data_IF_865000423879
#
_entry.id   IF_865000423879
#
_cell.length_a   1.000
_cell.length_b   1.000
_cell.length_c   1.000
_cell.angle_alpha   90.00
_cell.angle_beta   90.00
_cell.angle_gamma   90.00
#
_symmetry.space_group_name_H-M   'P 1'
#
loop_
_entity.id
_entity.type
_entity.pdbx_description
1 polymer ?
#
# COMPACT_ATOMS: atom_id res chain seq x y z
N UNK A 1 12.58 52.83 67.50
CA UNK A 1 11.72 51.66 66.82
C UNK A 1 10.71 52.27 65.60
N UNK A 2 11.05 52.97 64.56
CA UNK A 2 10.50 52.75 63.46
C UNK A 2 11.21 52.40 61.75
N UNK A 3 12.28 52.65 61.81
CA UNK A 3 13.26 52.36 60.93
C UNK A 3 13.42 50.96 60.25
N UNK A 4 13.54 49.91 61.54
CA UNK A 4 12.98 48.42 60.88
C UNK A 4 12.21 48.05 60.07
N UNK A 5 10.87 49.04 60.45
CA UNK A 5 9.73 48.36 60.38
C UNK A 5 9.55 49.27 58.56
N UNK A 6 10.37 50.19 58.50
CA UNK A 6 9.79 50.18 56.54
C UNK A 6 10.99 49.59 55.76
N UNK A 7 11.96 49.11 56.32
CA UNK A 7 13.19 48.11 55.84
C UNK A 7 12.46 46.86 55.34
N UNK A 8 11.57 46.38 56.42
CA UNK A 8 11.07 44.83 55.97
C UNK A 8 9.56 45.19 55.10
N UNK A 9 9.03 46.32 55.33
CA UNK A 9 7.83 46.57 54.40
C UNK A 9 8.05 46.76 52.83
N UNK A 10 9.40 47.37 52.64
CA UNK A 10 10.35 47.21 51.05
C UNK A 10 10.64 45.78 50.67
N UNK A 11 10.83 45.16 51.61
CA UNK A 11 11.59 43.72 51.64
C UNK A 11 10.42 42.82 51.18
N UNK A 12 9.17 42.86 51.50
CA UNK A 12 7.94 42.16 51.02
C UNK A 12 7.11 43.14 50.00
N UNK A 13 7.65 44.00 49.88
CA UNK A 13 7.14 44.78 48.22
C UNK A 13 7.77 44.08 47.12
N UNK A 14 9.54 44.24 47.30
CA UNK A 14 10.08 43.41 45.83
C UNK A 14 10.03 42.08 45.76
N UNK A 15 9.31 41.44 47.24
CA UNK A 15 9.43 39.46 46.84
C UNK A 15 8.14 39.81 46.15
N UNK A 16 6.93 40.22 46.08
CA UNK A 16 5.72 40.19 45.79
C UNK A 16 5.81 40.50 44.33
N UNK A 17 6.23 41.08 43.50
CA UNK A 17 7.26 41.59 41.98
C UNK A 17 7.70 40.82 41.18
N UNK A 18 8.16 39.45 41.70
CA UNK A 18 8.44 37.99 40.77
C UNK A 18 7.37 37.54 40.92
N UNK A 19 6.09 37.53 40.34
CA UNK A 19 5.16 36.51 39.88
C UNK A 19 5.56 36.31 38.32
N UNK A 20 6.48 34.70 38.53
CA UNK A 20 6.70 34.34 37.52
C UNK A 20 6.03 34.38 36.19
N UNK A 21 6.44 34.83 34.99
CA UNK A 21 5.51 35.34 33.84
C UNK A 21 4.84 34.09 33.40
N UNK A 22 3.47 33.81 33.32
CA UNK A 22 3.23 32.53 33.02
C UNK A 22 4.07 31.74 31.96
N UNK A 23 4.56 30.91 31.55
CA UNK A 23 5.38 30.12 30.64
C UNK A 23 4.34 29.96 29.50
N UNK A 24 4.57 30.67 28.24
CA UNK A 24 4.21 31.07 27.01
C UNK A 24 4.84 30.20 26.32
N UNK A 25 3.61 29.37 25.07
CA UNK A 25 4.60 28.87 24.48
C UNK A 25 4.31 28.98 22.73
N UNK A 26 4.87 28.07 21.77
CA UNK A 26 5.05 28.55 20.84
C UNK A 26 3.84 26.89 20.11
N UNK A 27 3.05 27.25 18.94
CA UNK A 27 2.54 26.26 18.37
C UNK A 27 2.91 26.57 17.37
N UNK A 28 3.12 26.14 16.15
CA UNK A 28 3.76 25.60 14.78
C UNK A 28 3.08 24.67 14.19
N UNK A 29 3.12 24.98 12.60
CA UNK A 29 2.64 23.75 11.79
C UNK A 29 2.54 24.48 10.28
N UNK A 30 2.74 23.27 9.63
CA UNK A 30 1.84 23.34 8.25
C UNK A 30 1.13 22.86 7.83
N UNK A 31 0.71 23.66 6.80
CA UNK A 31 -1.35 23.12 5.85
C UNK A 31 -0.56 22.72 4.43
N UNK A 32 -1.38 21.71 3.92
CA UNK A 32 -1.02 20.97 2.92
C UNK A 32 -2.46 20.51 2.50
N UNK A 33 -2.76 20.42 1.25
CA UNK A 33 -4.03 20.02 0.03
C UNK A 33 -4.03 18.59 0.26
N UNK A 34 -5.01 17.84 0.10
CA UNK A 34 -4.75 16.24 0.25
C UNK A 34 -4.08 15.50 -1.10
N UNK A 35 -3.98 16.50 -1.61
CA UNK A 35 -2.75 16.20 -2.95
C UNK A 35 -1.43 16.43 -2.26
N UNK A 36 -0.73 17.27 -1.07
CA UNK A 36 0.10 17.10 -0.66
C UNK A 36 1.33 18.59 -1.02
N UNK A 37 0.26 19.64 -1.23
CA UNK A 37 0.38 20.66 -2.38
C UNK A 37 0.54 21.97 -1.15
N UNK A 38 1.33 22.87 -0.48
CA UNK A 38 0.87 23.75 0.31
C UNK A 38 -0.12 24.87 0.08
N UNK A 39 -0.37 24.63 1.43
CA UNK A 39 -1.77 25.61 1.33
C UNK A 39 -1.57 27.10 1.82
N UNK A 40 -0.99 27.95 0.83
CA UNK A 40 -0.60 29.39 0.94
C UNK A 40 -2.04 30.27 1.44
N UNK A 41 -1.26 31.49 2.28
CA UNK A 41 -1.94 32.54 2.46
C UNK A 41 -4.20 32.10 3.37
N UNK A 42 -3.77 30.54 3.61
CA UNK A 42 -4.90 30.70 4.55
C UNK A 42 -5.41 31.12 5.55
N UNK A 43 -6.63 31.34 5.94
CA UNK A 43 -6.61 31.35 7.28
C UNK A 43 -6.58 30.65 8.79
N UNK A 44 -5.36 30.42 9.30
CA UNK A 44 -5.49 29.44 10.80
C UNK A 44 -6.31 30.25 11.72
N UNK A 45 -6.90 29.57 12.41
CA UNK A 45 -7.74 29.64 13.64
C UNK A 45 -7.80 29.29 14.76
N UNK A 46 -7.20 29.51 15.69
CA UNK A 46 -7.24 28.86 16.94
C UNK A 46 -8.24 29.00 17.95
N UNK A 47 -8.62 28.38 18.67
CA UNK A 47 -9.97 27.71 19.78
C UNK A 47 -9.71 27.19 20.61
N UNK A 48 -10.35 27.56 21.50
CA UNK A 48 -10.48 26.17 22.95
C UNK A 48 -11.11 24.88 22.80
N UNK A 49 -11.51 24.63 23.32
CA UNK A 49 -12.28 23.24 23.50
C UNK A 49 -14.12 23.49 23.59
N UNK A 50 -14.55 24.60 23.53
CA UNK A 50 -15.52 25.25 23.18
C UNK A 50 -15.92 26.04 21.93
N UNK A 51 -14.76 26.30 20.99
CA UNK A 51 -14.94 26.67 19.50
C UNK A 51 -14.91 27.75 19.79
N UNK A 52 -14.66 28.74 20.98
CA UNK A 52 -14.42 30.00 21.29
C UNK A 52 -12.81 30.60 20.77
N UNK A 53 -12.67 31.48 19.21
CA UNK A 53 -11.16 32.18 18.95
C UNK A 53 -10.71 32.20 19.97
N UNK A 54 -9.54 32.42 20.09
CA UNK A 54 -8.61 32.84 20.72
C UNK A 54 -7.24 33.59 20.00
N UNK A 55 -7.37 33.29 18.63
CA UNK A 55 -6.34 33.93 18.14
C UNK A 55 -6.60 33.54 16.46
N UNK A 56 -6.18 34.41 15.49
CA UNK A 56 -6.23 34.29 13.90
C UNK A 56 -4.42 34.33 13.38
N UNK A 57 -4.21 33.85 12.48
CA UNK A 57 -3.01 34.32 11.88
C UNK A 57 -3.11 33.56 10.40
N UNK A 58 -2.47 33.73 9.80
CA UNK A 58 -2.48 33.01 8.51
C UNK A 58 -1.06 32.01 7.52
N UNK A 59 -1.42 31.03 6.75
CA UNK A 59 -0.03 30.49 6.16
C UNK A 59 0.53 30.75 5.54
N UNK A 60 1.58 31.19 5.49
CA UNK A 60 2.86 31.81 4.79
C UNK A 60 3.16 31.70 3.33
N UNK A 61 3.21 32.28 2.22
CA UNK A 61 3.77 32.29 1.09
C UNK A 61 4.59 31.69 0.58
N UNK A 62 4.72 31.01 -0.57
CA UNK A 62 6.09 30.52 -1.08
C UNK A 62 6.83 31.95 -1.82
N UNK A 63 8.21 31.78 -0.99
CA UNK A 63 9.08 32.68 -1.67
C UNK A 63 9.56 32.57 -3.00
N UNK A 64 9.84 33.36 -4.10
CA UNK A 64 10.01 33.51 -5.06
C UNK A 64 8.99 32.55 -5.83
N UNK A 65 7.57 32.26 -5.37
CA UNK A 65 6.91 31.38 -5.80
C UNK A 65 7.31 30.19 -6.31
N UNK A 66 8.52 29.49 -5.38
CA UNK A 66 9.20 28.52 -5.74
C UNK A 66 9.44 27.59 -4.64
N UNK A 67 10.11 27.92 -3.44
CA UNK A 67 10.17 27.81 -1.90
C UNK A 67 9.36 28.13 -0.99
N UNK A 68 9.35 26.80 -0.11
CA UNK A 68 8.85 27.05 1.13
C UNK A 68 6.92 27.50 0.84
N UNK A 69 6.32 27.77 2.30
CA UNK A 69 5.24 28.27 2.10
C UNK A 69 4.12 27.51 3.15
N UNK A 70 2.75 27.42 3.50
CA UNK A 70 2.08 26.68 3.64
C UNK A 70 2.70 26.54 5.51
N UNK A 71 3.17 27.81 6.12
CA UNK A 71 3.75 27.71 7.39
C UNK A 71 3.04 28.68 8.14
N UNK A 72 1.94 28.04 9.64
CA UNK A 72 1.87 28.79 10.44
C UNK A 72 2.33 29.09 12.21
N UNK A 73 2.44 29.75 12.59
CA UNK A 73 2.76 29.84 13.78
C UNK A 73 1.67 31.00 14.82
N UNK A 74 1.34 30.33 16.18
CA UNK A 74 0.46 31.25 17.27
C UNK A 74 1.94 31.38 18.30
N UNK A 75 2.26 32.43 18.64
CA UNK A 75 3.11 32.34 20.16
C UNK A 75 2.22 33.09 21.37
N UNK A 76 2.54 32.75 22.35
CA UNK A 76 2.31 33.06 23.69
C UNK A 76 1.11 32.39 24.33
N UNK A 77 0.98 30.50 23.45
CA UNK A 77 0.27 29.98 24.01
C UNK A 77 0.37 29.49 25.83
N UNK A 78 -1.16 29.57 26.17
CA UNK A 78 -1.00 28.89 27.65
C UNK A 78 -1.18 27.31 27.94
N UNK A 79 -0.60 26.37 28.89
CA UNK A 79 -0.99 25.00 28.73
C UNK A 79 -2.59 24.73 29.10
N UNK A 80 -2.58 24.14 28.22
CA UNK A 80 -4.56 23.83 27.52
C UNK A 80 -4.66 22.80 26.47
N UNK A 81 -5.89 22.36 26.06
CA UNK A 81 -6.22 21.89 25.04
C UNK A 81 -7.19 22.78 24.04
N UNK A 82 -6.76 22.96 22.96
CA UNK A 82 -7.18 23.68 21.73
C UNK A 82 -7.22 23.33 20.64
N UNK A 83 -7.98 23.65 19.47
CA UNK A 83 -8.58 23.55 18.27
C UNK A 83 -8.38 24.78 17.78
N UNK A 84 -7.35 23.90 15.96
CA UNK A 84 -6.94 24.90 15.40
C UNK A 84 -7.98 24.50 13.77
N UNK A 85 -8.57 25.05 13.16
CA UNK A 85 -9.10 25.47 11.96
C UNK A 85 -8.57 26.15 10.93
N UNK A 86 -8.08 25.71 10.06
CA UNK A 86 -7.37 26.23 8.85
C UNK A 86 -9.34 26.46 7.79
N UNK A 87 -9.25 27.37 7.17
CA UNK A 87 -10.18 27.36 6.01
C UNK A 87 -9.16 27.29 4.80
N UNK A 88 -9.62 26.19 4.09
CA UNK A 88 -9.37 25.97 2.74
C UNK A 88 -10.26 26.57 1.73
N UNK A 89 -9.73 26.61 0.76
CA UNK A 89 -10.70 26.92 -0.81
C UNK A 89 -11.54 25.79 -1.03
N UNK A 90 -11.09 24.63 -0.35
CA UNK A 90 -11.99 23.00 -0.69
C UNK A 90 -12.83 23.03 0.21
N UNK A 91 -13.97 22.20 -0.28
CA UNK A 91 -15.11 21.91 0.79
C UNK A 91 -15.46 21.79 2.06
N UNK A 92 -14.37 20.84 2.37
CA UNK A 92 -13.67 20.28 3.54
C UNK A 92 -12.44 21.33 4.54
N UNK A 93 -12.40 22.36 5.61
CA UNK A 93 -11.62 23.04 6.75
C UNK A 93 -11.09 21.88 7.12
N UNK A 94 -9.47 22.24 7.52
CA UNK A 94 -8.25 21.37 8.22
C UNK A 94 -8.88 21.72 9.77
N UNK A 95 -9.45 20.54 10.79
CA UNK A 95 -9.90 20.72 12.29
C UNK A 95 -9.02 20.19 12.86
N UNK A 96 -7.81 20.29 13.49
CA UNK A 96 -6.88 19.68 14.20
C UNK A 96 -6.89 20.13 15.71
N UNK A 97 -7.10 18.83 16.82
CA UNK A 97 -7.24 19.20 18.58
C UNK A 97 -5.79 18.82 18.57
N UNK A 98 -5.11 19.59 19.89
CA UNK A 98 -3.83 19.20 20.59
C UNK A 98 -3.88 20.07 22.02
N UNK A 99 -2.84 19.16 23.04
CA UNK A 99 -2.90 19.88 24.12
C UNK A 99 -1.31 20.73 24.16
N UNK A 100 -1.44 21.41 24.72
CA UNK A 100 0.00 22.37 25.01
C UNK A 100 0.12 22.47 26.70
N UNK A 101 1.16 21.13 26.58
CA UNK A 101 1.64 20.79 27.99
C UNK A 101 3.01 21.91 28.59
N UNK A 102 4.06 21.69 28.83
CA UNK A 102 4.38 22.61 29.04
C UNK A 102 5.93 22.54 27.81
N UNK A 103 5.67 22.88 26.83
CA UNK A 103 6.51 23.30 26.32
C UNK A 103 5.98 23.52 24.43
N UNK A 104 6.65 24.51 23.81
CA UNK A 104 6.67 24.55 22.34
C UNK A 104 5.83 23.00 21.63
N UNK A 105 4.99 23.21 20.71
CA UNK A 105 4.67 22.23 19.97
C UNK A 105 4.53 22.18 18.55
N UNK A 106 5.28 21.36 17.98
CA UNK A 106 5.23 21.29 16.14
C UNK A 106 3.87 20.67 15.98
N UNK A 107 2.91 20.68 15.40
CA UNK A 107 1.59 20.22 15.17
C UNK A 107 1.68 19.33 13.67
N UNK A 108 2.99 19.43 13.49
CA UNK A 108 3.67 18.73 11.67
C UNK A 108 2.52 19.31 11.29
N UNK A 109 2.63 18.42 9.80
CA UNK A 109 1.63 18.42 8.45
C UNK A 109 0.06 18.66 8.95
N UNK A 110 -0.64 19.12 8.55
CA UNK A 110 -1.84 19.16 9.01
C UNK A 110 -3.00 19.06 7.51
N UNK A 111 -3.75 18.00 7.52
CA UNK A 111 -4.65 17.66 5.80
C UNK A 111 -5.92 18.00 6.14
N UNK A 112 -6.87 18.81 5.07
CA UNK A 112 -7.69 18.29 5.23
C UNK A 112 -9.16 17.10 6.15
N UNK A 113 -9.61 17.05 6.49
CA UNK A 113 -10.19 15.85 7.06
C UNK A 113 -11.74 16.01 7.20
N UNK A 114 -12.32 14.74 7.52
CA UNK A 114 -14.03 15.07 7.38
C UNK A 114 -14.22 14.32 9.11
N UNK A 115 -14.64 14.87 10.14
CA UNK A 115 -15.09 14.09 11.32
C UNK A 115 -16.06 13.19 11.23
N UNK A 116 -15.83 11.89 11.32
CA UNK A 116 -17.05 10.84 11.15
C UNK A 116 -17.58 10.24 12.27
N UNK A 117 -18.89 9.94 12.63
CA UNK A 117 -19.85 9.53 13.92
C UNK A 117 -18.67 8.48 14.24
N UNK A 118 -19.00 8.25 15.55
CA UNK A 118 -17.73 7.42 16.72
C UNK A 118 -18.35 6.15 16.21
N UNK A 119 -18.08 5.02 15.64
CA UNK A 119 -18.40 3.74 15.62
C UNK A 119 -17.62 2.91 17.05
N UNK A 120 -18.75 1.98 16.89
CA UNK A 120 -18.49 0.57 18.55
C UNK A 120 -18.40 -0.62 17.94
N UNK A 121 -16.75 -0.70 17.76
CA UNK A 121 -16.30 -1.88 17.56
C UNK A 121 -17.36 -3.08 18.07
N UNK A 122 -18.14 -4.34 17.53
CA UNK A 122 -18.85 -5.35 17.34
C UNK A 122 -18.22 -6.66 17.25
N UNK A 123 -17.89 -7.88 18.00
CA UNK A 123 -17.32 -8.97 18.03
C UNK A 123 -17.92 -9.72 17.23
N UNK A 124 -17.02 -10.37 16.09
CA UNK A 124 -17.16 -11.03 14.77
C UNK A 124 -17.02 -12.85 15.21
N UNK A 125 -17.75 -13.59 15.16
CA UNK A 125 -17.41 -15.21 15.18
C UNK A 125 -16.48 -15.47 14.25
N UNK A 126 -15.18 -15.84 14.94
CA UNK A 126 -14.27 -16.21 14.47
C UNK A 126 -14.31 -17.98 13.86
N UNK A 127 -14.42 -18.09 12.86
CA UNK A 127 -13.95 -19.60 11.81
C UNK A 127 -12.62 -19.29 11.39
N UNK A 128 -11.70 -20.61 12.26
CA UNK A 128 -10.49 -21.14 11.86
C UNK A 128 -9.29 -19.87 11.82
N UNK A 129 -8.47 -20.42 12.87
CA UNK A 129 -7.44 -19.78 13.24
C UNK A 129 -5.92 -20.01 12.33
N UNK A 130 -5.17 -19.18 11.51
CA UNK A 130 -4.01 -18.40 10.90
C UNK A 130 -3.79 -17.01 11.36
N UNK A 131 -3.58 -16.91 12.78
CA UNK A 131 -3.34 -15.62 13.63
C UNK A 131 -2.29 -14.39 12.30
N UNK A 132 -2.66 -13.83 11.36
CA UNK A 132 -2.12 -12.63 11.36
C UNK A 132 -2.33 -11.33 12.26
N UNK A 133 -1.06 -11.04 12.40
CA UNK A 133 -1.09 -9.52 13.62
C UNK A 133 -2.04 -9.13 13.43
N UNK A 134 -2.63 -8.81 14.33
CA UNK A 134 -4.05 -7.34 14.45
C UNK A 134 -3.33 -6.51 14.46
N UNK A 135 -3.95 -5.63 13.52
CA UNK A 135 -3.36 -4.00 13.64
C UNK A 135 -4.31 -3.21 14.87
N UNK A 136 -3.28 -2.60 15.53
CA UNK A 136 -3.37 -2.24 16.77
C UNK A 136 -4.35 -1.07 16.71
N UNK A 137 -5.82 -1.77 17.08
CA UNK A 137 -6.88 -0.20 16.82
C UNK A 137 -7.25 0.61 18.47
N UNK A 138 -6.35 0.56 19.02
CA UNK A 138 -5.93 1.18 20.19
C UNK A 138 -6.47 2.77 19.85
N UNK A 139 -6.95 3.21 19.75
CA UNK A 139 -6.62 4.81 19.30
C UNK A 139 -5.42 5.22 20.82
N UNK A 140 -4.38 5.75 19.83
CA UNK A 140 -3.58 6.61 20.79
C UNK A 140 -4.34 8.08 21.69
N UNK A 141 -3.88 7.95 23.30
CA UNK A 141 -4.89 8.60 23.56
C UNK A 141 -4.69 10.57 23.11
N UNK A 142 -5.93 10.52 22.24
CA UNK A 142 -5.63 12.04 21.61
C UNK A 142 -5.97 12.00 20.01
N UNK A 143 -6.30 10.72 19.42
CA UNK A 143 -6.49 10.18 18.18
C UNK A 143 -8.08 9.86 17.86
N UNK A 144 -8.96 10.30 17.78
CA UNK A 144 -10.43 9.95 17.58
C UNK A 144 -11.11 9.68 16.06
N UNK A 145 -9.75 9.43 15.43
CA UNK A 145 -10.18 9.21 13.79
C UNK A 145 -10.27 8.25 13.76
N UNK A 146 -11.52 7.64 12.81
CA UNK A 146 -12.07 6.44 12.08
C UNK A 146 -11.24 6.41 10.44
N UNK A 147 -10.46 5.48 10.38
CA UNK A 147 -9.35 5.45 9.58
C UNK A 147 -10.00 5.36 8.04
N UNK A 148 -10.25 5.99 7.06
CA UNK A 148 -11.04 5.16 6.01
C UNK A 148 -9.99 4.33 5.00
N UNK A 149 -10.81 3.58 4.77
CA UNK A 149 -10.25 2.53 3.66
C UNK A 149 -11.04 2.40 1.96
N UNK A 150 -10.39 1.89 1.34
CA UNK A 150 -11.18 1.76 0.01
C UNK A 150 -10.31 0.15 -0.04
N UNK A 151 -11.08 -0.57 -0.49
CA UNK A 151 -11.50 -1.77 -1.14
C UNK A 151 -11.95 -1.60 -2.47
N UNK A 152 -11.30 -2.00 -3.21
CA UNK A 152 -11.27 -2.17 -4.96
C UNK A 152 -11.50 -3.72 -5.16
N UNK A 153 -12.14 -4.25 -5.88
CA UNK A 153 -12.76 -5.53 -6.40
C UNK A 153 -12.28 -5.68 -8.03
N UNK A 154 -11.61 -7.16 -8.16
CA UNK A 154 -10.73 -7.22 -9.50
C UNK A 154 -11.54 -6.60 -10.54
N UNK A 155 -13.11 -6.45 -10.42
CA UNK A 155 -13.76 -5.45 -11.96
C UNK A 155 -13.56 -4.06 -11.47
N UNK A 156 -12.57 -3.40 -10.72
CA UNK A 156 -12.41 -2.07 -10.54
C UNK A 156 -13.35 -1.65 -9.67
N UNK A 157 -14.70 -1.94 -8.79
CA UNK A 157 -15.44 -1.15 -8.13
C UNK A 157 -14.63 -0.95 -7.03
N UNK A 158 -15.20 0.45 -6.78
CA UNK A 158 -14.06 0.52 -5.60
C UNK A 158 -15.73 0.63 -4.46
N UNK A 159 -15.27 0.65 -2.89
CA UNK A 159 -16.07 0.66 -2.20
C UNK A 159 -15.31 1.61 -1.11
N UNK A 160 -15.96 2.55 0.09
CA UNK A 160 -15.47 3.29 0.73
C UNK A 160 -15.95 2.58 2.30
N UNK A 161 -15.17 2.08 2.77
CA UNK A 161 -15.67 1.31 3.99
C UNK A 161 -14.36 1.47 5.10
N UNK A 162 -14.92 1.02 6.35
CA UNK A 162 -14.00 0.95 7.92
C UNK A 162 -13.39 -0.37 7.80
N UNK A 163 -12.45 -0.87 7.59
CA UNK A 163 -11.76 -2.09 7.54
C UNK A 163 -11.90 -2.51 8.97
N UNK A 164 -12.72 -3.73 9.81
CA UNK A 164 -12.71 -3.98 10.98
C UNK A 164 -11.62 -5.46 11.34
N UNK A 165 -12.00 -6.43 10.03
CA UNK A 165 -10.68 -7.02 10.77
C UNK A 165 -10.66 -8.29 9.25
N UNK A 166 -9.21 -8.23 8.80
CA UNK A 166 -8.45 -9.36 7.83
C UNK A 166 -8.32 -10.42 7.93
N UNK A 167 -8.98 -11.42 7.58
CA UNK A 167 -8.74 -13.06 8.01
C UNK A 167 -7.76 -13.58 7.11
N UNK A 168 -7.56 -15.10 7.01
CA UNK A 168 -6.78 -15.55 5.88
C UNK A 168 -7.36 -14.80 4.32
N UNK A 169 -8.56 -15.95 4.45
CA UNK A 169 -9.80 -15.77 2.79
C UNK A 169 -10.47 -14.87 2.74
N UNK A 170 -11.05 -13.89 3.71
CA UNK A 170 -11.68 -11.97 3.65
C UNK A 170 -11.32 -11.20 4.48
N UNK A 171 -11.89 -10.49 4.51
CA UNK A 171 -11.96 -9.15 4.63
C UNK A 171 -13.72 -8.82 5.33
N UNK A 172 -13.68 -8.53 6.96
CA UNK A 172 -14.91 -7.87 7.15
C UNK A 172 -14.74 -6.53 7.65
N UNK A 173 -16.15 -5.85 6.79
CA UNK A 173 -16.09 -4.19 6.78
C UNK A 173 -16.99 -3.40 7.07
N UNK A 174 -17.54 -2.50 7.73
CA UNK A 174 -18.41 -1.51 7.73
C UNK A 174 -18.34 -0.57 6.23
N UNK A 175 -19.71 -0.63 5.68
CA UNK A 175 -20.13 0.40 4.61
C UNK A 175 -20.06 1.49 4.87
N UNK A 176 -19.10 2.53 4.66
CA UNK A 176 -19.40 4.18 5.04
C UNK A 176 -20.55 4.84 4.67
N UNK A 177 -21.76 3.96 3.59
CA UNK A 177 -22.78 4.93 3.52
C UNK A 177 -23.95 4.79 4.14
N UNK A 178 -24.16 2.94 4.70
CA UNK A 178 -25.10 2.31 4.98
C UNK A 178 -24.69 1.74 6.18
N UNK A 179 -23.50 1.97 7.31
CA UNK A 179 -22.93 1.57 8.25
C UNK A 179 -23.47 0.07 8.22
N UNK A 180 -23.79 -1.04 7.22
CA UNK A 180 -23.49 -2.08 7.13
C UNK A 180 -22.77 -3.15 7.62
N UNK A 181 -22.18 -3.75 8.36
CA UNK A 181 -21.66 -4.95 8.48
C UNK A 181 -21.36 -5.52 7.12
N UNK A 182 -20.13 -6.20 6.60
CA UNK A 182 -20.37 -7.06 5.52
C UNK A 182 -18.80 -7.73 5.55
N UNK A 183 -19.09 -8.60 4.72
CA UNK A 183 -17.76 -9.68 4.11
C UNK A 183 -17.25 -9.61 2.79
N UNK A 184 -15.90 -9.29 2.57
CA UNK A 184 -15.87 -9.41 1.23
C UNK A 184 -14.60 -10.60 0.80
N UNK A 185 -14.39 -11.86 0.20
CA UNK A 185 -13.23 -12.55 -0.09
C UNK A 185 -12.23 -11.85 -1.09
N UNK A 186 -10.86 -12.20 -0.09
CA UNK A 186 -9.86 -11.65 -0.70
C UNK A 186 -9.50 -12.92 -2.67
N UNK A 187 -10.46 -13.34 -2.98
CA UNK A 187 -10.27 -14.02 -4.07
C UNK A 187 -10.88 -13.12 -5.06
N UNK A 188 -11.76 -12.47 -5.03
CA UNK A 188 -12.60 -11.60 -5.16
C UNK A 188 -11.49 -9.98 -5.50
N UNK A 189 -11.34 -9.63 -4.35
CA UNK A 189 -10.52 -8.22 -3.88
C UNK A 189 -9.06 -7.98 -4.69
N UNK A 190 -9.22 -6.77 -5.51
CA UNK A 190 -8.07 -6.59 -6.08
C UNK A 190 -7.03 -5.78 -5.16
N UNK A 191 -7.03 -5.38 -3.96
CA UNK A 191 -6.36 -4.35 -3.25
C UNK A 191 -7.74 -3.99 -2.15
N UNK A 192 -6.20 -3.30 -1.14
CA UNK A 192 -7.52 -2.97 -0.26
C UNK A 192 -6.61 -1.69 0.33
N UNK A 193 -6.13 -0.20 0.18
CA UNK A 193 -5.57 0.83 0.97
C UNK A 193 -6.39 1.39 1.56
N UNK A 194 -5.49 2.47 2.65
CA UNK A 194 -6.33 3.19 4.00
C UNK A 194 -6.55 5.27 2.94
N UNK A 195 -6.47 5.89 3.68
CA UNK A 195 -6.58 7.14 3.39
C UNK A 195 -5.34 8.10 3.83
N UNK A 196 -4.36 7.33 4.19
CA UNK A 196 -2.80 7.49 4.57
C UNK A 196 -1.84 7.23 2.89
N UNK A 197 -2.89 6.25 2.14
CA UNK A 197 -1.94 5.45 0.95
C UNK A 197 -1.25 4.41 1.41
N UNK A 198 -1.55 3.39 2.90
CA UNK A 198 -1.31 2.48 2.89
C UNK A 198 -1.98 1.14 2.44
N UNK A 199 -1.03 0.48 1.63
CA UNK A 199 -1.85 -0.98 1.29
C UNK A 199 -2.18 -1.91 2.89
N UNK A 200 -3.14 -2.14 2.77
CA UNK A 200 -3.76 -2.95 3.76
C UNK A 200 -3.37 -4.45 3.18
N UNK A 201 -4.14 -4.80 2.26
CA UNK A 201 -3.87 -5.94 1.28
C UNK A 201 -3.56 -5.50 -0.22
N UNK A 202 -2.88 -6.31 -0.96
CA UNK A 202 -2.60 -6.66 -2.70
C UNK A 202 -2.46 -7.87 -3.03
N UNK A 203 -3.62 -8.06 -3.96
CA UNK A 203 -3.58 -9.53 -4.46
C UNK A 203 -2.68 -9.94 -5.38
N UNK A 204 -2.77 -11.22 -5.55
CA UNK A 204 -1.64 -11.90 -6.41
C UNK A 204 -1.80 -10.96 -8.13
N UNK A 205 -3.00 -11.06 -7.91
CA UNK A 205 -3.46 -10.23 -9.46
C UNK A 205 -2.78 -9.31 -9.87
N UNK A 206 -2.83 -8.09 -8.50
CA UNK A 206 -2.25 -6.98 -8.52
C UNK A 206 -0.57 -6.85 -8.84
N UNK A 207 -0.13 -7.95 -7.60
CA UNK A 207 1.51 -7.91 -7.77
C UNK A 207 1.76 -8.58 -9.26
N UNK A 208 0.88 -9.29 -10.24
CA UNK A 208 1.93 -10.18 -11.05
C UNK A 208 1.28 -9.18 -11.98
N UNK A 209 0.42 -8.34 -12.05
CA UNK A 209 0.16 -7.31 -13.03
C UNK A 209 0.83 -5.87 -12.80
N UNK A 210 2.16 -5.80 -11.87
CA UNK A 210 3.12 -4.96 -12.07
C UNK A 210 4.13 -5.49 -12.18
N UNK A 211 4.61 -6.72 -11.84
CA UNK A 211 5.85 -7.62 -12.48
C UNK A 211 6.09 -7.66 -13.57
N UNK A 212 4.24 -7.92 -14.36
CA UNK A 212 4.46 -7.93 -15.85
C UNK A 212 5.28 -6.34 -15.98
N UNK A 213 5.04 -5.43 -15.98
CA UNK A 213 4.53 -4.11 -16.15
C UNK A 213 6.61 -3.65 -16.31
N UNK A 214 7.23 -4.44 -15.13
CA UNK A 214 8.50 -3.97 -14.29
C UNK A 214 9.48 -3.95 -16.13
N UNK A 215 10.21 -2.89 -16.32
CA UNK A 215 11.54 -3.02 -17.38
C UNK A 215 11.25 -2.90 -18.76
N UNK A 216 9.56 -2.43 -18.47
CA UNK A 216 9.44 -1.94 -20.19
C UNK A 216 8.87 -0.63 -20.37
N UNK A 217 8.78 -0.39 -21.84
CA UNK A 217 8.16 1.02 -22.50
C UNK A 217 6.45 0.92 -22.47
N UNK A 218 6.01 2.16 -22.82
CA UNK A 218 4.64 2.08 -22.93
C UNK A 218 4.28 3.99 -22.37
N UNK A 219 3.27 3.91 -21.54
CA UNK A 219 2.54 5.52 -20.91
C UNK A 219 1.52 5.06 -19.97
N UNK A 220 1.69 5.66 -19.07
CA UNK A 220 0.70 5.80 -18.31
C UNK A 220 -0.42 7.40 -18.85
N UNK A 221 -1.58 6.47 -18.40
CA UNK A 221 -2.47 7.92 -18.07
C UNK A 221 -3.02 8.13 -16.22
N UNK A 222 -2.96 9.01 -16.14
CA UNK A 222 -3.15 9.69 -14.81
C UNK A 222 -4.61 9.65 -14.14
N UNK A 223 -4.98 9.66 -12.88
CA UNK A 223 -6.41 10.09 -12.32
C UNK A 223 -6.71 11.42 -13.27
N UNK A 224 -5.93 12.44 -13.75
CA UNK A 224 -6.27 13.62 -14.48
C UNK A 224 -6.55 13.97 -15.65
N UNK A 225 -6.16 12.52 -15.99
CA UNK A 225 -6.43 12.18 -17.66
C UNK A 225 -5.03 12.44 -18.20
N UNK A 226 -4.00 13.13 -17.60
CA UNK A 226 -2.92 13.35 -18.28
C UNK A 226 -2.17 12.24 -18.69
N UNK A 227 -1.50 12.30 -19.63
CA UNK A 227 -0.47 11.03 -20.31
C UNK A 227 0.93 11.39 -20.32
N UNK A 228 1.29 10.15 -19.61
CA UNK A 228 3.13 10.44 -19.86
C UNK A 228 3.95 9.08 -20.49
N UNK A 229 4.68 8.74 -21.49
CA UNK A 229 5.51 8.06 -22.25
C UNK A 229 6.57 7.88 -21.44
N UNK A 230 7.06 6.38 -21.25
CA UNK A 230 8.00 6.29 -20.95
C UNK A 230 8.79 5.21 -21.12
N UNK A 231 10.41 5.21 -21.60
CA UNK A 231 11.13 3.94 -22.17
C UNK A 231 11.06 2.67 -21.00
N UNK A 232 11.52 3.18 -19.62
CA UNK A 232 11.10 1.67 -18.84
C UNK A 232 10.26 2.69 -17.63
N UNK A 233 9.88 1.59 -16.71
CA UNK A 233 8.98 1.95 -15.81
C UNK A 233 9.61 0.81 -14.62
N UNK A 234 9.42 1.32 -13.15
CA UNK A 234 9.79 0.46 -12.02
C UNK A 234 8.54 1.18 -11.24
N UNK A 235 7.97 0.06 -10.30
CA UNK A 235 7.17 -0.18 -9.32
C UNK A 235 7.88 -0.54 -8.02
N UNK A 236 7.45 0.11 -7.20
CA UNK A 236 8.00 0.37 -6.13
C UNK A 236 7.09 -1.56 -5.09
N UNK A 237 7.84 -1.91 -4.41
CA UNK A 237 7.07 -3.67 -3.79
C UNK A 237 6.77 -3.02 -2.62
N UNK A 238 6.33 -1.66 -1.58
CA UNK A 238 6.22 -1.36 -0.90
C UNK A 238 4.71 -1.61 -0.44
N UNK A 239 4.02 -1.14 1.04
CA UNK A 239 2.85 -1.31 1.26
C UNK A 239 2.62 0.34 1.55
N UNK A 240 3.25 1.07 2.32
CA UNK A 240 3.10 2.38 2.42
C UNK A 240 3.47 3.11 1.57
N UNK A 241 2.73 4.08 0.91
CA UNK A 241 3.13 5.18 0.12
C UNK A 241 3.77 4.56 -1.05
N UNK A 242 3.72 3.50 -2.02
CA UNK A 242 4.66 3.00 -2.99
C UNK A 242 4.76 3.73 -4.38
N UNK A 243 6.42 4.16 -4.83
CA UNK A 243 6.22 4.87 -5.55
C UNK A 243 6.49 4.14 -7.19
N UNK A 244 6.47 4.95 -8.18
CA UNK A 244 6.14 4.22 -9.62
C UNK A 244 7.46 5.35 -10.45
N UNK A 245 8.35 4.94 -10.45
CA UNK A 245 9.60 5.29 -11.52
C UNK A 245 9.49 5.45 -12.78
N UNK A 246 9.56 6.47 -13.71
CA UNK A 246 9.91 6.27 -14.86
C UNK A 246 11.22 6.72 -15.37
N UNK A 247 11.46 6.16 -16.34
CA UNK A 247 12.59 6.86 -17.35
C UNK A 247 12.54 6.84 -18.74
N UNK A 248 13.25 8.33 -19.24
CA UNK A 248 13.25 8.51 -20.68
C UNK A 248 14.46 8.90 -20.61
N UNK A 249 15.07 8.32 -22.20
CA UNK A 249 15.84 7.71 -22.64
C UNK A 249 16.49 9.01 -23.78
N UNK A 250 15.36 10.00 -24.45
CA UNK A 250 15.50 10.75 -24.94
C UNK A 250 15.53 12.59 -24.76
N UNK A 251 15.50 12.21 -23.24
CA UNK A 251 15.60 13.73 -22.57
C UNK A 251 17.50 13.39 -22.38
N UNK A 252 17.97 14.35 -22.90
CA UNK A 252 19.11 14.87 -22.54
C UNK A 252 19.70 14.96 -21.20
N UNK A 253 18.48 15.05 -20.19
CA UNK A 253 18.99 14.81 -18.82
C UNK A 253 18.66 13.43 -18.25
N UNK A 254 19.03 12.43 -18.12
CA UNK A 254 18.43 11.01 -18.00
C UNK A 254 17.43 10.93 -16.79
N UNK A 255 16.23 11.70 -16.48
CA UNK A 255 15.90 11.77 -15.43
C UNK A 255 14.50 11.56 -15.40
N UNK A 256 14.56 10.36 -13.78
CA UNK A 256 13.72 9.58 -13.41
C UNK A 256 12.64 10.02 -13.04
N UNK A 257 11.62 10.53 -12.72
CA UNK A 257 9.94 10.74 -12.91
C UNK A 257 9.73 9.78 -11.75
N UNK A 258 9.48 10.56 -9.97
CA UNK A 258 8.71 9.39 -9.45
C UNK A 258 6.99 10.00 -9.64
N UNK A 259 6.40 9.15 -9.18
CA UNK A 259 5.12 9.47 -9.38
C UNK A 259 4.11 8.39 -8.32
N UNK A 260 3.44 8.77 -7.21
CA UNK A 260 2.09 7.93 -6.65
C UNK A 260 2.02 6.81 -7.54
N UNK A 261 1.53 5.39 -6.80
CA UNK A 261 0.36 4.76 -7.37
C UNK A 261 -0.67 5.04 -7.58
N UNK A 262 -0.93 5.72 -6.48
CA UNK A 262 -2.52 6.61 -6.33
C UNK A 262 -3.14 7.32 -7.43
N UNK A 263 -1.79 8.24 -8.19
CA UNK A 263 -2.48 9.00 -8.87
C UNK A 263 -2.55 8.20 -9.99
N UNK A 264 -2.39 7.05 -10.43
CA UNK A 264 -2.21 6.20 -11.67
C UNK A 264 -3.60 5.89 -12.17
N UNK A 265 -4.46 5.98 -13.03
CA UNK A 265 -5.71 5.16 -13.24
C UNK A 265 -4.74 4.43 -14.32
N UNK A 266 -3.91 3.60 -15.16
CA UNK A 266 -3.68 3.26 -15.82
C UNK A 266 -2.21 3.29 -16.38
N UNK A 267 -1.66 2.27 -16.78
CA UNK A 267 -0.43 2.09 -17.59
C UNK A 267 -0.67 1.33 -18.75
N UNK A 268 -0.69 1.45 -19.89
CA UNK A 268 -0.48 0.58 -21.23
C UNK A 268 1.15 0.42 -21.39
N UNK A 269 1.51 -0.75 -21.98
CA UNK A 269 2.49 -1.25 -22.36
C UNK A 269 2.92 -1.27 -23.72
N UNK A 270 4.42 -0.73 -24.40
CA UNK A 270 4.14 -0.58 -25.84
C UNK A 270 4.71 -2.06 -26.41
N UNK A 271 5.26 -2.21 -27.70
CA UNK A 271 5.69 -3.46 -27.92
C UNK A 271 6.21 -4.65 -27.52
N UNK A 272 7.07 -3.75 -26.14
CA UNK A 272 7.60 -4.70 -25.24
C UNK A 272 7.16 -5.96 -24.74
N UNK A 273 5.77 -5.81 -24.50
CA UNK A 273 4.75 -6.63 -24.50
C UNK A 273 4.83 -8.00 -24.71
N UNK A 274 5.19 -8.16 -26.32
CA UNK A 274 5.04 -9.03 -27.27
C UNK A 274 6.30 -10.23 -26.62
N UNK A 275 6.97 -9.76 -26.17
CA UNK A 275 8.39 -10.65 -25.48
C UNK A 275 7.70 -11.60 -24.12
N UNK A 276 6.43 -11.54 -23.54
CA UNK A 276 6.07 -11.77 -22.50
C UNK A 276 5.36 -12.87 -22.86
N UNK A 277 4.37 -12.76 -24.02
CA UNK A 277 3.48 -13.21 -24.61
C UNK A 277 4.51 -14.50 -25.41
N UNK A 278 5.36 -14.09 -25.93
CA UNK A 278 6.23 -15.16 -26.32
C UNK A 278 6.76 -16.22 -25.32
N UNK A 279 7.40 -15.61 -24.42
CA UNK A 279 7.72 -16.26 -23.68
C UNK A 279 6.89 -17.60 -22.88
N UNK A 280 5.96 -16.99 -22.45
CA UNK A 280 4.33 -17.46 -21.87
C UNK A 280 4.21 -18.86 -22.79
N UNK A 281 4.01 -18.63 -23.88
CA UNK A 281 3.15 -19.18 -25.09
C UNK A 281 4.54 -20.63 -25.30
N UNK A 282 6.09 -19.98 -25.24
CA UNK A 282 7.09 -21.47 -25.00
C UNK A 282 7.05 -21.93 -23.75
N UNK A 283 6.92 -21.89 -22.66
CA UNK A 283 6.45 -22.62 -21.16
C UNK A 283 5.27 -23.31 -21.73
N UNK A 284 4.30 -22.55 -22.02
CA UNK A 284 2.75 -23.48 -22.08
C UNK A 284 3.27 -24.85 -22.85
N UNK A 285 3.96 -24.23 -24.51
CA UNK A 285 4.44 -25.38 -25.06
C UNK A 285 4.82 -26.65 -24.60
N UNK A 286 6.22 -26.04 -23.63
CA UNK A 286 6.87 -27.13 -22.87
C UNK A 286 6.05 -27.88 -21.88
N UNK A 287 4.97 -27.05 -21.54
CA UNK A 287 4.23 -28.11 -20.37
C UNK A 287 2.92 -29.07 -21.02
N UNK A 288 2.89 -28.19 -21.94
CA UNK A 288 1.81 -29.39 -23.08
C UNK A 288 2.24 -30.63 -23.51
N UNK A 289 3.74 -30.19 -23.94
CA UNK A 289 4.84 -31.61 -24.59
C UNK A 289 5.12 -32.75 -23.21
N UNK A 290 4.90 -32.24 -22.14
CA UNK A 290 5.60 -32.91 -20.72
C UNK A 290 4.35 -33.47 -20.01
N UNK A 291 3.23 -33.12 -20.29
CA UNK A 291 1.90 -33.53 -20.09
C UNK A 291 1.54 -34.49 -20.90
N UNK A 292 1.58 -34.64 -22.41
CA UNK A 292 1.55 -35.17 -23.38
C UNK A 292 2.24 -36.70 -22.90
N UNK A 293 3.46 -36.49 -22.99
CA UNK A 293 4.60 -37.81 -22.31
C UNK A 293 4.42 -38.22 -21.28
N UNK A 294 3.32 -37.66 -19.79
CA UNK A 294 3.31 -38.25 -19.31
C UNK A 294 1.96 -39.19 -19.30
N UNK A 295 0.97 -38.53 -19.85
CA UNK A 295 0.13 -39.26 -20.36
C UNK A 295 0.63 -40.25 -20.94
N UNK A 296 0.65 -40.37 -21.94
CA UNK A 296 1.65 -41.40 -23.04
C UNK A 296 2.40 -42.43 -21.94
N UNK A 297 3.08 -42.51 -20.99
CA UNK A 297 3.66 -42.82 -20.10
C UNK A 297 3.13 -43.65 -19.03
N UNK A 298 1.86 -42.80 -18.70
CA UNK A 298 1.34 -43.88 -17.57
C UNK A 298 -0.09 -44.61 -18.76
N UNK A 299 -0.66 -44.37 -20.25
CA UNK A 299 -1.51 -44.77 -20.75
C UNK A 299 -0.81 -46.63 -20.77
N UNK A 300 0.40 -46.34 -21.84
CA UNK A 300 1.41 -47.29 -22.16
C UNK A 300 2.09 -47.98 -21.31
N UNK A 301 1.92 -47.62 -19.28
CA UNK A 301 3.15 -48.01 -18.40
C UNK A 301 4.00 -48.03 -18.97
N UNK A 302 4.96 -47.67 -19.30
CA UNK A 302 6.24 -47.87 -19.73
C UNK A 302 7.20 -46.37 -19.81
N UNK A 303 7.96 -46.27 -19.37
CA UNK A 303 9.21 -45.08 -19.70
C UNK A 303 9.86 -44.54 -20.92
N UNK A 304 9.85 -45.91 -22.01
CA UNK A 304 9.98 -45.84 -23.38
C UNK A 304 9.96 -44.57 -23.74
N UNK A 305 8.42 -43.95 -23.83
CA UNK A 305 8.54 -43.28 -24.87
C UNK A 305 8.77 -41.46 -24.82
N UNK A 306 9.71 -41.44 -23.35
CA UNK A 306 10.56 -40.13 -23.36
C UNK A 306 11.46 -39.97 -23.94
N UNK A 307 12.04 -41.41 -25.00
CA UNK A 307 13.40 -40.68 -25.64
C UNK A 307 12.77 -40.08 -26.76
N UNK A 308 11.72 -40.65 -27.81
CA UNK A 308 10.67 -40.67 -28.74
C UNK A 308 10.38 -39.08 -28.98
N UNK A 309 10.21 -38.66 -27.94
CA UNK A 309 9.20 -37.24 -27.74
C UNK A 309 10.61 -36.68 -27.18
N UNK A 310 11.26 -36.41 -26.61
CA UNK A 310 12.55 -35.79 -26.31
C UNK A 310 13.42 -34.76 -27.36
N UNK A 311 13.68 -33.56 -27.38
CA UNK A 311 15.00 -33.06 -28.52
C UNK A 311 15.81 -33.65 -28.29
N UNK A 312 16.83 -34.26 -29.37
CA UNK A 312 17.95 -34.90 -29.84
C UNK A 312 18.60 -33.24 -29.90
N UNK A 313 19.40 -33.07 -29.66
CA UNK A 313 20.37 -31.82 -29.31
C UNK A 313 21.41 -31.87 -30.21
N UNK A 314 21.56 -33.43 -30.68
CA UNK A 314 23.26 -34.07 -31.31
C UNK A 314 23.58 -33.13 -32.73
N UNK A 315 24.03 -32.76 -33.11
CA UNK A 315 24.46 -32.71 -34.37
C UNK A 315 25.25 -34.32 -35.45
N UNK A 316 24.64 -34.67 -36.33
CA UNK A 316 23.64 -33.72 -37.19
C UNK A 316 21.56 -34.13 -36.65
N UNK A 317 21.32 -33.49 -36.88
CA UNK A 317 20.30 -33.45 -36.33
C UNK A 317 19.03 -34.39 -36.85
N UNK A 318 19.11 -35.48 -36.96
CA UNK A 318 18.03 -36.70 -36.64
C UNK A 318 17.25 -36.99 -35.88
N UNK A 319 16.00 -37.24 -36.31
CA UNK A 319 14.56 -36.89 -35.66
C UNK A 319 13.19 -36.79 -35.99
N UNK A 320 12.92 -37.01 -35.10
CA UNK A 320 10.99 -36.87 -35.20
C UNK A 320 10.87 -35.46 -34.77
N UNK A 321 11.35 -34.49 -34.93
CA UNK A 321 11.06 -33.19 -34.47
C UNK A 321 9.57 -32.34 -34.53
N UNK A 322 8.71 -33.21 -35.06
CA UNK A 322 7.39 -32.53 -35.74
C UNK A 322 6.88 -32.40 -34.43
N UNK A 323 6.73 -32.95 -33.39
CA UNK A 323 5.55 -32.20 -32.28
C UNK A 323 6.43 -30.93 -30.98
N UNK A 324 7.94 -30.92 -31.07
CA UNK A 324 8.30 -30.24 -30.57
C UNK A 324 8.50 -28.39 -31.23
N UNK A 325 8.56 -28.83 -32.70
CA UNK A 325 8.83 -27.08 -33.83
C UNK A 325 7.22 -26.65 -34.07
N UNK A 326 6.04 -28.26 -33.75
CA UNK A 326 4.64 -27.56 -34.18
C UNK A 326 3.96 -27.23 -33.08
N UNK A 327 3.83 -27.72 -31.71
CA UNK A 327 3.72 -27.23 -30.86
C UNK A 327 4.23 -25.74 -29.70
N UNK A 328 5.42 -25.99 -29.69
CA UNK A 328 5.91 -24.30 -29.00
C UNK A 328 4.99 -22.95 -29.94
N UNK A 329 5.89 -23.52 -31.46
CA UNK A 329 5.21 -22.04 -32.09
C UNK A 329 3.74 -21.66 -31.92
N UNK A 330 2.97 -23.01 -32.56
CA UNK A 330 1.70 -23.37 -32.10
C UNK A 330 1.08 -21.86 -30.33
N UNK A 331 1.77 -22.90 -29.80
CA UNK A 331 1.40 -21.85 -28.38
C UNK A 331 1.78 -20.55 -28.35
N UNK A 332 2.95 -20.25 -28.64
CA UNK A 332 3.26 -18.78 -28.83
C UNK A 332 2.54 -18.05 -29.58
N UNK A 333 2.23 -18.07 -30.68
CA UNK A 333 1.40 -17.16 -31.69
C UNK A 333 -0.21 -17.39 -31.18
N UNK A 334 -0.19 -18.37 -30.38
CA UNK A 334 -2.09 -18.68 -29.56
C UNK A 334 -1.76 -17.37 -28.62
N UNK A 335 -0.78 -17.50 -27.75
CA UNK A 335 -0.77 -16.79 -26.65
C UNK A 335 -0.58 -15.08 -27.20
N UNK A 336 0.38 -15.06 -28.16
CA UNK A 336 0.22 -13.81 -28.59
C UNK A 336 -0.82 -13.11 -29.29
N UNK A 337 -1.86 -14.16 -29.91
CA UNK A 337 -3.16 -13.59 -30.57
C UNK A 337 -4.27 -13.06 -28.89
N UNK A 338 -3.98 -14.19 -28.54
CA UNK A 338 -5.02 -13.99 -26.60
C UNK A 338 -4.69 -12.83 -26.67
N UNK A 339 -3.47 -12.54 -25.69
CA UNK A 339 -2.90 -11.28 -25.03
C UNK A 339 -3.00 -9.97 -26.13
N UNK A 340 -3.21 -10.02 -27.04
CA UNK A 340 -3.63 -8.92 -28.07
C UNK A 340 -4.91 -8.70 -27.91
N UNK A 341 -5.84 -9.80 -28.30
CA UNK A 341 -7.07 -9.79 -28.14
C UNK A 341 -8.03 -9.00 -27.15
N UNK A 342 -7.48 -9.76 -25.74
CA UNK A 342 -7.60 -9.73 -24.20
C UNK A 342 -7.23 -8.42 -23.45
N UNK A 343 -6.37 -7.57 -24.29
CA UNK A 343 -5.31 -6.11 -24.31
C UNK A 343 -4.56 -5.98 -23.66
N UNK A 344 -4.42 -7.42 -23.07
CA UNK A 344 -3.20 -7.21 -21.89
C UNK A 344 -2.46 -6.29 -21.52
N UNK A 345 -2.20 -5.61 -22.85
CA UNK A 345 -0.87 -4.56 -22.59
C UNK A 345 -1.55 -3.58 -21.72
N UNK A 346 -3.08 -3.11 -21.29
CA UNK A 346 -3.79 -1.90 -20.29
C UNK A 346 -3.69 -2.90 -18.87
N UNK A 347 -3.18 -2.30 -17.84
CA UNK A 347 -3.24 -2.63 -16.82
C UNK A 347 -3.53 -1.50 -15.88
N UNK A 348 -4.57 -1.47 -14.70
CA UNK A 348 -5.43 -0.66 -14.29
C UNK A 348 -4.94 -0.65 -12.81
N UNK A 349 -5.01 0.41 -12.36
CA UNK A 349 -4.64 0.56 -10.69
C UNK A 349 -4.87 0.76 -9.81
N UNK A 350 -5.61 2.27 -9.68
CA UNK A 350 -6.69 3.24 -9.63
C UNK A 350 -7.78 3.53 -9.93
N UNK A 351 -9.20 3.33 -9.63
CA UNK A 351 -10.17 3.43 -10.01
C UNK A 351 -10.68 5.47 -10.04
N UNK A 352 -10.97 6.21 -11.14
CA UNK A 352 -11.54 7.60 -10.85
C UNK A 352 -12.36 7.79 -10.27
N UNK A 353 -13.28 6.93 -10.07
CA UNK A 353 -15.07 7.07 -9.04
C UNK A 353 -15.04 5.94 -8.37
N UNK A 354 -16.40 6.31 -7.15
CA UNK A 354 -16.61 5.01 -6.49
C UNK A 354 -17.37 4.72 -7.30
N UNK A 355 -17.64 3.02 -7.37
CA UNK A 355 -18.77 2.42 -8.02
C UNK A 355 -18.57 2.71 -9.89
N UNK A 356 -17.39 2.78 -10.31
CA UNK A 356 -17.40 2.81 -11.61
C UNK A 356 -16.17 1.35 -11.79
N UNK A 357 -16.76 0.40 -12.66
CA UNK A 357 -15.72 -0.61 -12.83
C UNK A 357 -14.65 0.00 -14.08
N UNK A 358 -13.72 -1.21 -14.02
CA UNK A 358 -12.47 -1.03 -14.89
C UNK A 358 -12.95 -2.00 -16.03
N UNK A 359 -12.97 -1.54 -17.48
CA UNK A 359 -13.37 -1.72 -18.53
C UNK A 359 -13.35 -3.51 -19.27
N UNK A 360 -12.13 -4.11 -17.91
CA UNK A 360 -11.73 -5.47 -17.45
C UNK A 360 -11.84 -5.73 -16.53
N UNK A 361 -11.56 -6.99 -16.43
CA UNK A 361 -11.26 -7.57 -14.95
C UNK A 361 -10.00 -7.72 -14.79
N UNK A 362 -9.55 -7.29 -13.64
CA UNK A 362 -8.13 -7.84 -13.37
C UNK A 362 -7.60 -8.94 -13.14
N UNK A 363 -8.31 -9.78 -12.72
CA UNK A 363 -8.05 -11.51 -12.26
C UNK A 363 -6.80 -12.08 -13.68
N UNK A 364 -5.72 -12.33 -12.68
CA UNK A 364 -4.89 -12.97 -13.49
C UNK A 364 -4.39 -14.28 -13.22
N UNK A 365 -5.19 -15.17 -14.08
CA UNK A 365 -4.76 -16.51 -14.07
C UNK A 365 -3.43 -17.47 -14.20
N UNK A 366 -3.62 -18.48 -13.15
CA UNK A 366 -2.12 -19.18 -13.05
C UNK A 366 -1.99 -20.39 -13.19
N UNK A 367 -2.13 -21.14 -13.82
CA UNK A 367 -1.55 -22.90 -13.75
C UNK A 367 -1.29 -23.45 -12.51
N UNK A 368 -0.01 -22.54 -12.44
CA UNK A 368 0.70 -23.65 -11.44
C UNK A 368 0.28 -23.50 -10.05
N UNK A 369 -0.68 -22.26 -9.58
CA UNK A 369 -1.02 -22.18 -8.24
C UNK A 369 -2.76 -22.58 -8.38
N UNK A 370 -3.16 -22.70 -9.72
CA UNK A 370 -4.60 -23.40 -9.49
C UNK A 370 -3.77 -24.93 -9.21
N UNK A 371 -3.03 -25.81 -9.30
CA UNK A 371 -2.70 -27.21 -9.47
C UNK A 371 -2.13 -27.18 -7.61
N UNK A 372 -1.28 -26.39 -7.62
CA UNK A 372 -0.92 -26.11 -6.13
C UNK A 372 -2.23 -26.05 -5.15
N UNK A 373 -3.18 -25.35 -4.96
CA UNK A 373 -4.61 -24.95 -4.41
C UNK A 373 -5.14 -26.25 -4.44
N UNK A 374 -5.58 -27.00 -5.87
CA UNK A 374 -6.31 -28.66 -5.47
C UNK A 374 -5.43 -29.19 -5.46
N UNK A 375 -4.07 -28.91 -5.05
CA UNK A 375 -3.16 -30.21 -4.49
C UNK A 375 -2.92 -30.03 -3.20
N UNK A 376 -3.34 -28.75 -2.61
CA UNK A 376 -3.42 -28.48 -1.02
C UNK A 376 -3.95 -29.40 -0.07
N UNK A 377 -5.24 -30.22 -0.64
CA UNK A 377 -5.97 -30.88 0.23
C UNK A 377 -4.95 -32.21 0.59
N UNK A 378 -4.32 -32.86 -0.26
CA UNK A 378 -3.17 -33.41 -0.11
C UNK A 378 -1.86 -33.54 0.36
N UNK A 379 -1.91 -32.42 -0.38
CA UNK A 379 0.24 -32.24 -0.20
C UNK A 379 0.36 -31.45 1.63
N UNK A 380 -0.63 -30.72 1.78
CA UNK A 380 -0.91 -30.09 3.43
C UNK A 380 -0.47 -31.47 4.57
N UNK A 381 -1.61 -32.48 4.91
CA UNK A 381 -1.19 -33.32 5.59
C UNK A 381 -0.26 -34.03 5.73
N UNK A 382 0.61 -34.10 4.35
CA UNK A 382 1.96 -34.65 4.34
C UNK A 382 3.40 -33.38 4.66
N UNK A 383 3.20 -32.38 4.22
CA UNK A 383 3.79 -31.41 4.67
C UNK A 383 3.99 -31.26 6.27
N UNK A 384 2.76 -31.55 6.96
CA UNK A 384 2.62 -31.44 8.12
C UNK A 384 2.73 -32.43 8.86
N UNK A 385 2.93 -33.62 8.49
CA UNK A 385 3.43 -34.62 9.59
C UNK A 385 4.34 -34.47 10.07
N UNK A 386 4.86 -35.32 10.71
CA UNK A 386 6.09 -35.38 11.94
C UNK A 386 7.34 -35.78 11.57
N UNK A 387 7.36 -36.20 10.54
CA UNK A 387 8.75 -36.67 9.73
C UNK A 387 9.08 -35.71 8.88
N UNK A 388 8.36 -34.70 7.93
CA UNK A 388 8.60 -33.87 7.11
C UNK A 388 8.90 -32.77 7.75
N UNK A 389 7.98 -32.19 8.96
CA UNK A 389 8.67 -31.48 9.59
C UNK A 389 9.87 -31.33 10.89
N UNK A 390 10.33 -32.54 11.15
CA UNK A 390 11.36 -33.33 10.94
C UNK A 390 12.26 -32.80 10.32
N UNK A 391 11.93 -33.28 9.39
CA UNK A 391 13.33 -32.98 8.41
C UNK A 391 13.38 -31.96 7.98
N UNK A 392 12.33 -31.07 7.72
CA UNK A 392 12.58 -29.32 6.94
C UNK A 392 12.99 -28.38 8.43
N UNK A 393 12.84 -28.61 9.75
CA UNK A 393 13.25 -27.67 10.74
C UNK A 393 14.65 -28.16 11.24
N UNK A 394 15.49 -29.16 10.42
CA UNK A 394 16.61 -29.48 11.00
C UNK A 394 18.18 -28.62 11.02
N UNK A 395 17.87 -27.61 9.80
CA UNK A 395 18.84 -26.33 10.09
C UNK A 395 18.80 -25.56 11.44
N UNK A 396 17.73 -25.06 11.11
CA UNK A 396 16.40 -24.46 12.67
C UNK A 396 17.37 -24.89 13.96
N UNK A 397 17.18 -26.56 14.35
CA UNK A 397 17.98 -26.90 15.46
C UNK A 397 18.77 -27.20 15.56
N UNK A 398 19.86 -27.32 14.29
CA UNK A 398 21.32 -26.75 14.39
C UNK A 398 21.67 -25.60 14.92
N UNK A 399 21.09 -24.96 14.44
CA UNK A 399 21.39 -23.07 14.84
C UNK A 399 20.83 -23.13 16.38
N UNK A 400 19.39 -24.05 17.04
CA UNK A 400 19.30 -23.47 18.51
C UNK A 400 20.19 -24.31 19.32
N UNK A 401 20.59 -25.80 18.95
CA UNK A 401 21.70 -25.92 19.65
C UNK A 401 23.06 -25.62 20.21
N UNK A 402 23.43 -24.86 18.85
CA UNK A 402 24.87 -24.08 18.68
C UNK A 402 24.69 -22.74 19.33
N UNK A 403 23.19 -22.06 19.56
CA UNK A 403 22.89 -20.98 20.37
C UNK A 403 22.77 -21.59 21.61
N UNK A 404 22.09 -22.99 22.25
CA UNK A 404 22.18 -23.38 23.54
C UNK A 404 23.20 -23.72 24.20
N UNK A 405 24.33 -24.16 22.70
CA UNK A 405 25.85 -24.25 23.81
C UNK A 405 26.47 -23.20 23.83
N UNK A 406 26.01 -22.03 23.26
CA UNK A 406 26.88 -20.56 23.55
C UNK A 406 26.99 -20.25 25.00
N UNK A 407 25.12 -20.51 25.31
CA UNK A 407 24.48 -19.91 26.29
C UNK A 407 25.23 -20.62 27.75
N UNK A 408 25.34 -21.85 27.32
CA UNK A 408 25.93 -22.68 28.38
C UNK A 408 27.79 -22.86 28.71
N UNK A 409 28.24 -21.96 27.71
CA UNK A 409 29.72 -21.44 27.79
C UNK A 409 29.73 -19.97 28.64
N UNK A 410 29.13 -19.51 28.67
CA UNK A 410 28.99 -18.22 29.29
C UNK A 410 28.60 -18.29 30.61
N UNK A 411 28.01 -19.24 31.58
CA UNK A 411 27.89 -19.36 32.53
C UNK A 411 29.06 -20.65 33.04
#
# INVERSE_FOLDING_TARGET
MKVIRFILIIGFVFQSIHAQAPKQYNVKGTAYYKSNILIEEAEVILMDTTEKVISRTKTSKKLLKRFGGGKFTFSNIKPGHYKIRIITEEEVNINHRFEVKNKSINVGRLYPFKEFPKYVQTDYPSTNLFKMRRFSTEPTPGDSINIRHIIVDLNGIAKTVVVDSVVDDSTYYTDANNLNTNMIQKDSTYFIYNDYGVFIFKSRSFKDRINELQQRDGFIIFQNNDTLYFDNIFFENEMDNPQVATFHLSDSTINTKYHSIFDIYKVRTGPSYVSTSVRKGFWNGIYTIGGIVTLQALVTKSFKPYLSLAPDFTPPIEGNYGTVVTIIPLFTLGRITYDWYKDKRSNYFMPTHENDPYPKNMFVFSFSKWVWKKSQPVIKPIINSRLVKWWSNRKLRKVQKEAAKRKSASD
#
